data_IF_754765036121
#
_entry.id   IF_754765036121
#
_cell.length_a   1.000
_cell.length_b   1.000
_cell.length_c   1.000
_cell.angle_alpha   90.00
_cell.angle_beta   90.00
_cell.angle_gamma   90.00
#
_symmetry.space_group_name_H-M   'P 1'
#
loop_
_entity.id
_entity.type
_entity.pdbx_description
1 polymer ?
#
# COMPACT_ATOMS: atom_id res chain seq x y z
N UNK A 1 53.97 19.13 7.71
CA UNK A 1 52.94 19.37 6.66
C UNK A 1 53.22 18.68 5.55
N UNK A 2 52.56 17.28 5.23
CA UNK A 2 51.33 16.99 4.86
C UNK A 2 50.76 15.55 5.42
N UNK A 3 50.07 15.56 6.23
CA UNK A 3 49.21 14.30 6.24
C UNK A 3 48.42 14.04 5.37
N UNK A 4 48.65 12.46 4.68
CA UNK A 4 47.28 12.12 3.81
C UNK A 4 47.69 10.46 4.17
N UNK A 5 47.28 10.04 5.00
CA UNK A 5 47.11 8.59 5.19
C UNK A 5 45.34 7.89 4.77
N UNK A 6 46.21 7.49 3.73
CA UNK A 6 44.82 6.27 3.16
C UNK A 6 44.15 5.08 3.76
N UNK A 7 43.55 5.51 4.48
CA UNK A 7 42.83 4.15 5.44
C UNK A 7 41.65 3.77 4.54
N UNK A 8 42.42 2.59 4.02
CA UNK A 8 41.27 1.33 3.42
C UNK A 8 40.57 0.98 4.11
N UNK A 9 39.48 1.29 4.45
CA UNK A 9 38.35 0.47 5.58
C UNK A 9 38.95 -0.97 5.01
N UNK A 10 38.77 -1.83 4.78
CA UNK A 10 38.50 -3.11 4.39
C UNK A 10 37.51 -3.38 5.53
N UNK A 11 36.34 -4.11 5.25
CA UNK A 11 35.23 -4.76 5.81
C UNK A 11 35.86 -5.92 6.21
N UNK A 12 36.52 -6.00 7.37
CA UNK A 12 37.19 -7.50 7.77
C UNK A 12 35.93 -7.79 8.26
N UNK A 13 35.67 -9.00 7.53
CA UNK A 13 35.04 -10.30 7.92
C UNK A 13 35.60 -11.26 9.21
N UNK A 14 34.68 -11.67 10.14
CA UNK A 14 35.21 -11.68 11.51
C UNK A 14 36.33 -13.25 11.33
N UNK A 15 37.41 -13.37 11.35
CA UNK A 15 38.48 -14.12 11.28
C UNK A 15 38.36 -15.12 12.41
N UNK A 16 37.76 -16.64 12.00
CA UNK A 16 37.95 -17.54 12.26
C UNK A 16 39.61 -17.93 13.48
N UNK A 17 39.22 -18.09 14.52
CA UNK A 17 40.58 -18.49 14.87
C UNK A 17 40.66 -20.03 14.73
N UNK A 18 41.57 -20.65 14.27
CA UNK A 18 41.75 -21.81 14.43
C UNK A 18 42.50 -22.41 15.48
N UNK A 19 40.99 -22.66 16.97
CA UNK A 19 42.01 -23.41 17.84
C UNK A 19 42.19 -25.03 17.43
N UNK A 20 43.48 -25.35 17.14
CA UNK A 20 43.22 -26.91 17.14
C UNK A 20 43.76 -27.66 19.15
N UNK A 21 42.51 -27.90 19.34
CA UNK A 21 42.71 -28.99 20.43
C UNK A 21 41.43 -29.49 20.77
N UNK A 22 41.33 -31.12 21.22
CA UNK A 22 40.83 -32.14 22.05
C UNK A 22 39.32 -31.62 22.61
N UNK A 23 38.71 -32.83 22.44
CA UNK A 23 38.51 -33.97 23.44
C UNK A 23 37.32 -33.20 24.03
N UNK A 24 36.12 -34.02 23.59
CA UNK A 24 34.66 -34.71 24.76
C UNK A 24 34.06 -33.72 25.59
N UNK A 25 32.60 -33.53 25.63
CA UNK A 25 31.98 -32.92 26.48
C UNK A 25 31.40 -31.34 26.27
N UNK A 26 30.11 -31.72 25.90
CA UNK A 26 28.77 -30.35 25.83
C UNK A 26 27.99 -30.42 25.02
N UNK A 27 26.95 -31.69 24.90
CA UNK A 27 26.13 -32.21 24.49
C UNK A 27 24.64 -32.00 25.38
N UNK A 28 25.29 -30.85 25.86
CA UNK A 28 24.17 -30.84 27.28
C UNK A 28 23.35 -28.94 27.12
N UNK A 29 24.20 -28.57 26.17
CA UNK A 29 24.52 -27.00 26.61
C UNK A 29 23.46 -26.58 25.21
N UNK A 30 23.47 -26.99 24.35
CA UNK A 30 23.06 -26.77 23.03
C UNK A 30 21.35 -26.70 22.91
N UNK A 31 20.44 -27.13 23.72
CA UNK A 31 19.20 -27.38 23.82
C UNK A 31 19.15 -26.14 24.87
N UNK A 32 19.55 -25.14 25.41
CA UNK A 32 19.26 -24.18 26.25
C UNK A 32 19.62 -22.52 25.32
N UNK A 33 20.19 -22.72 24.17
CA UNK A 33 20.47 -21.38 23.53
C UNK A 33 19.28 -21.50 22.51
N UNK A 34 18.46 -21.95 22.06
CA UNK A 34 17.60 -22.45 21.41
C UNK A 34 16.29 -21.45 22.01
N UNK A 35 16.38 -21.31 23.45
CA UNK A 35 15.24 -20.77 24.80
C UNK A 35 15.52 -19.29 24.92
N UNK A 36 16.57 -18.15 24.61
CA UNK A 36 16.80 -16.82 24.84
C UNK A 36 17.22 -16.67 22.93
N UNK A 37 15.76 -16.29 22.45
CA UNK A 37 15.60 -15.39 21.76
C UNK A 37 14.39 -15.04 21.03
N UNK A 38 13.32 -15.40 21.83
CA UNK A 38 11.63 -14.80 21.32
C UNK A 38 11.46 -13.98 22.56
N UNK A 39 11.32 -12.75 22.42
CA UNK A 39 10.73 -11.79 23.65
C UNK A 39 9.65 -12.81 23.63
N UNK A 40 9.07 -13.03 24.55
CA UNK A 40 7.36 -13.89 24.99
C UNK A 40 6.48 -12.68 24.65
N UNK A 41 5.65 -12.73 23.31
CA UNK A 41 4.76 -11.85 23.14
C UNK A 41 3.55 -11.82 24.17
N UNK A 42 3.43 -12.82 25.73
CA UNK A 42 3.21 -12.08 26.29
C UNK A 42 3.16 -10.83 27.37
N UNK A 43 4.76 -10.59 26.67
CA UNK A 43 4.97 -9.69 28.05
C UNK A 43 4.43 -8.09 27.71
N UNK A 44 4.51 -8.17 25.97
CA UNK A 44 3.62 -6.91 25.52
C UNK A 44 1.97 -6.79 25.62
N UNK A 45 1.26 -7.62 26.30
CA UNK A 45 -0.19 -7.36 26.15
C UNK A 45 -0.67 -7.55 27.25
N UNK A 46 0.51 -6.88 28.72
CA UNK A 46 -0.28 -6.80 29.58
C UNK A 46 -0.74 -5.27 30.30
N UNK A 47 0.01 -4.25 29.34
CA UNK A 47 -1.16 -3.06 29.08
C UNK A 47 -2.04 -2.82 28.50
N UNK A 48 -3.47 -2.89 29.72
CA UNK A 48 -4.86 -2.82 28.75
C UNK A 48 -4.42 -1.88 28.26
N UNK A 49 -4.65 -1.63 26.72
CA UNK A 49 -5.23 -1.00 25.78
C UNK A 49 -6.61 -0.41 26.12
N UNK A 50 -6.71 0.58 26.85
CA UNK A 50 -7.82 1.20 26.82
C UNK A 50 -8.90 1.87 25.57
N UNK A 51 -9.76 0.73 25.13
CA UNK A 51 -9.87 1.37 24.30
C UNK A 51 -10.98 2.43 24.57
N UNK A 52 -11.09 3.62 23.30
CA UNK A 52 -12.28 4.78 23.48
C UNK A 52 -13.03 3.96 23.33
N UNK A 53 -14.36 4.37 24.67
CA UNK A 53 -15.80 3.86 24.42
C UNK A 53 -16.57 4.57 22.86
N UNK A 54 -17.18 3.22 22.46
CA UNK A 54 -17.80 2.99 20.99
C UNK A 54 -18.41 4.46 21.01
N UNK A 55 -18.44 5.62 20.53
CA UNK A 55 -19.40 6.75 20.18
C UNK A 55 -20.63 7.14 20.64
N UNK A 56 -21.22 7.73 21.14
CA UNK A 56 -22.73 7.55 21.35
C UNK A 56 -23.83 7.97 19.82
N UNK A 57 -24.47 7.04 20.00
CA UNK A 57 -25.39 6.85 18.64
C UNK A 57 -25.34 8.37 17.51
N UNK A 58 -25.46 9.05 18.08
CA UNK A 58 -25.77 10.52 17.63
C UNK A 58 -24.98 11.29 16.87
N UNK A 59 -23.33 10.20 16.71
CA UNK A 59 -22.60 10.38 15.30
C UNK A 59 -23.07 9.53 14.24
N UNK A 60 -23.51 8.68 14.36
CA UNK A 60 -23.87 7.72 13.02
C UNK A 60 -25.00 8.52 12.57
N UNK A 61 -25.98 8.81 13.05
CA UNK A 61 -26.81 10.18 12.72
C UNK A 61 -26.30 10.72 11.29
N UNK A 62 -25.25 11.94 12.09
CA UNK A 62 -24.63 12.67 11.13
C UNK A 62 -23.97 12.56 9.85
N UNK A 63 -23.51 10.89 10.34
CA UNK A 63 -22.77 10.79 9.17
C UNK A 63 -23.64 10.01 8.17
N UNK A 64 -24.74 9.66 8.99
CA UNK A 64 -26.12 9.14 7.53
C UNK A 64 -26.66 9.99 6.75
N UNK A 65 -26.28 11.41 7.55
CA UNK A 65 -27.40 12.68 6.83
C UNK A 65 -26.76 13.35 5.86
N UNK A 66 -25.45 13.06 5.79
CA UNK A 66 -24.14 13.24 4.56
C UNK A 66 -24.75 12.71 3.43
N UNK A 67 -25.67 12.26 3.17
CA UNK A 67 -26.11 11.40 2.00
C UNK A 67 -27.36 11.58 1.27
N UNK A 68 -27.93 12.44 2.36
CA UNK A 68 -29.22 12.59 1.37
C UNK A 68 -29.27 13.96 0.89
N UNK A 69 -29.20 14.58 -0.43
CA UNK A 69 -29.49 14.91 -1.14
C UNK A 69 -30.28 16.72 -0.11
N UNK A 70 -29.45 17.81 0.08
CA UNK A 70 -29.92 19.06 0.15
C UNK A 70 -29.86 19.66 -1.20
N UNK A 71 -31.08 19.94 -1.58
CA UNK A 71 -31.90 20.58 -2.44
C UNK A 71 -31.86 21.75 -2.01
N UNK A 72 -30.48 22.08 -2.70
CA UNK A 72 -30.03 23.43 -2.53
C UNK A 72 -31.07 24.44 -2.77
N UNK A 73 -31.76 25.16 -1.65
CA UNK A 73 -33.39 25.71 -1.70
C UNK A 73 -32.70 26.98 -3.10
N UNK A 74 -33.53 27.52 -3.93
CA UNK A 74 -33.32 28.38 -4.96
C UNK A 74 -32.98 29.68 -4.24
N UNK A 75 -33.42 30.11 -3.25
CA UNK A 75 -33.26 31.49 -2.51
C UNK A 75 -31.87 31.02 -2.11
N UNK A 76 -30.78 29.88 -1.69
CA UNK A 76 -29.70 30.18 -1.04
C UNK A 76 -28.63 30.39 -2.24
N UNK A 77 -28.63 29.69 -3.48
CA UNK A 77 -28.16 29.69 -4.99
C UNK A 77 -28.58 31.37 -5.42
N UNK A 78 -29.07 32.11 -5.22
CA UNK A 78 -29.85 33.12 -5.75
C UNK A 78 -29.36 33.65 -4.23
N UNK A 79 -28.79 33.73 -3.11
CA UNK A 79 -28.11 34.29 -2.58
C UNK A 79 -26.90 33.86 -2.03
N UNK A 80 -26.22 33.49 -2.59
CA UNK A 80 -24.78 32.95 -3.18
C UNK A 80 -24.29 33.76 -4.11
N UNK A 81 -25.33 34.16 -5.20
CA UNK A 81 -25.22 34.48 -6.89
C UNK A 81 -24.86 36.40 -6.33
N UNK A 82 -26.05 36.49 -5.43
CA UNK A 82 -25.98 37.91 -4.80
C UNK A 82 -24.94 38.40 -4.36
N UNK A 83 -24.12 37.54 -3.43
CA UNK A 83 -22.94 37.53 -2.66
C UNK A 83 -22.07 37.56 -3.43
N UNK A 84 -21.96 36.40 -4.22
CA UNK A 84 -20.47 36.50 -5.21
C UNK A 84 -20.25 37.87 -6.26
N UNK A 85 -21.64 38.25 -7.08
CA UNK A 85 -21.79 39.06 -7.92
C UNK A 85 -22.46 40.09 -7.30
N UNK A 86 -21.98 41.14 -6.00
CA UNK A 86 -23.18 42.38 -6.30
C UNK A 86 -23.77 43.00 -7.25
N UNK A 87 -24.52 43.39 -7.44
CA UNK A 87 -24.82 44.65 -8.44
C UNK A 87 -24.92 45.92 -7.43
N UNK A 88 -23.47 46.82 -8.25
CA UNK A 88 -23.17 47.83 -7.52
C UNK A 88 -24.28 48.53 -7.60
N UNK A 89 -24.80 49.27 -6.02
CA UNK A 89 -25.41 49.79 -5.54
C UNK A 89 -25.02 50.89 -5.46
N UNK A 90 -25.41 51.79 -6.53
CA UNK A 90 -24.72 53.13 -7.01
C UNK A 90 -25.02 53.76 -5.35
N UNK A 91 -24.21 54.92 -4.81
CA UNK A 91 -24.38 55.63 -4.08
C UNK A 91 -25.25 56.69 -4.22
N UNK A 92 -26.37 56.75 -3.45
CA UNK A 92 -27.41 57.69 -3.20
C UNK A 92 -27.08 59.38 -3.20
N UNK A 93 -27.66 59.97 -4.47
CA UNK A 93 -26.95 61.44 -4.62
C UNK A 93 -27.78 62.54 -3.71
N UNK A 94 -27.19 62.32 -2.75
CA UNK A 94 -28.01 63.76 -1.89
C UNK A 94 -26.40 64.53 -0.61
N UNK A 95 -26.48 66.06 -1.38
CA UNK A 95 -25.56 66.65 -0.44
C UNK A 95 -24.25 66.65 -0.38
N UNK A 96 -24.00 66.95 -1.57
CA UNK A 96 -22.19 68.42 -1.71
C UNK A 96 -22.19 68.68 -2.90
N UNK A 97 -22.36 70.38 -3.04
CA UNK A 97 -21.94 70.73 -4.35
C UNK A 97 -20.63 70.37 -4.99
N UNK A 98 -21.06 70.70 -6.75
CA UNK A 98 -19.94 70.27 -7.65
C UNK A 98 -18.88 71.67 -7.61
N UNK A 99 -17.71 71.99 -7.40
CA UNK A 99 -17.03 72.93 -7.97
C UNK A 99 -15.99 72.27 -9.08
N UNK A 100 -16.54 72.63 -10.77
CA UNK A 100 -15.74 72.88 -11.52
C UNK A 100 -14.31 71.88 -11.57
N UNK A 101 -14.57 70.25 -12.56
CA UNK A 101 -13.18 70.59 -13.68
C UNK A 101 -14.09 69.00 -13.81
N UNK A 102 -14.31 69.43 -15.52
CA UNK A 102 -15.26 68.16 -16.27
C UNK A 102 -14.19 66.95 -16.66
N UNK A 103 -12.89 67.06 -16.33
CA UNK A 103 -11.84 66.29 -16.35
C UNK A 103 -11.81 65.11 -15.83
N UNK A 104 -12.38 65.52 -14.04
CA UNK A 104 -12.14 64.44 -12.93
C UNK A 104 -13.25 63.13 -12.71
N UNK A 105 -14.42 63.63 -13.32
CA UNK A 105 -16.03 62.98 -13.65
C UNK A 105 -15.52 61.67 -15.00
N UNK A 106 -15.07 62.19 -16.15
CA UNK A 106 -14.92 61.39 -17.08
C UNK A 106 -13.92 60.30 -16.61
N UNK A 107 -12.74 60.84 -15.93
CA UNK A 107 -11.77 59.73 -15.45
C UNK A 107 -12.45 59.04 -14.61
N UNK A 108 -13.19 59.38 -13.80
CA UNK A 108 -13.60 58.32 -12.86
C UNK A 108 -14.74 57.50 -13.40
N UNK A 109 -15.64 57.67 -14.16
CA UNK A 109 -16.79 56.92 -15.38
C UNK A 109 -15.51 56.20 -16.03
N UNK A 110 -14.36 56.66 -16.89
CA UNK A 110 -13.55 55.76 -17.63
C UNK A 110 -12.98 54.87 -16.64
N UNK A 111 -12.32 55.09 -15.63
CA UNK A 111 -11.68 53.97 -14.41
C UNK A 111 -12.96 53.26 -14.03
N UNK A 112 -14.28 53.43 -13.77
CA UNK A 112 -15.41 52.46 -13.32
C UNK A 112 -15.42 51.55 -14.44
N UNK A 113 -15.59 51.96 -15.67
CA UNK A 113 -15.85 50.81 -17.07
C UNK A 113 -14.83 49.83 -17.26
N UNK A 114 -13.66 50.47 -17.06
CA UNK A 114 -12.25 49.60 -17.39
C UNK A 114 -12.53 48.31 -15.96
N UNK A 115 -12.87 48.94 -14.83
CA UNK A 115 -12.78 48.24 -13.61
C UNK A 115 -13.90 47.07 -13.61
N UNK A 116 -14.79 46.99 -14.29
CA UNK A 116 -16.17 46.68 -14.49
C UNK A 116 -16.02 46.26 -15.92
N UNK A 117 -15.32 46.06 -16.82
CA UNK A 117 -14.63 44.84 -17.79
C UNK A 117 -13.76 44.26 -17.53
N UNK A 118 -12.99 44.64 -16.97
CA UNK A 118 -11.42 43.40 -16.02
C UNK A 118 -12.49 42.72 -15.42
N UNK A 119 -13.64 42.89 -14.26
CA UNK A 119 -14.20 42.19 -13.81
C UNK A 119 -15.03 41.09 -14.46
N UNK A 120 -15.66 41.55 -15.77
CA UNK A 120 -16.43 40.80 -16.52
C UNK A 120 -15.44 39.59 -17.11
N UNK A 121 -14.21 40.28 -17.75
CA UNK A 121 -13.01 39.17 -18.48
C UNK A 121 -13.03 38.30 -17.24
N UNK A 122 -12.52 38.39 -16.09
CA UNK A 122 -12.13 37.50 -15.03
C UNK A 122 -13.66 36.61 -14.42
N UNK A 123 -14.57 36.84 -14.68
CA UNK A 123 -16.05 36.40 -14.53
C UNK A 123 -16.16 34.72 -15.71
N UNK A 124 -15.68 35.43 -17.03
CA UNK A 124 -15.93 34.78 -18.34
C UNK A 124 -14.97 33.81 -18.13
N UNK A 125 -13.63 33.74 -17.72
CA UNK A 125 -12.45 33.58 -17.72
C UNK A 125 -12.85 32.43 -16.61
N UNK A 126 -13.52 32.55 -15.49
CA UNK A 126 -13.85 31.75 -14.51
C UNK A 126 -14.53 30.26 -14.43
N UNK A 127 -16.10 31.29 -15.18
CA UNK A 127 -17.10 30.17 -16.10
C UNK A 127 -15.93 29.21 -16.63
N UNK A 128 -15.36 29.73 -17.36
CA UNK A 128 -14.55 28.66 -18.53
C UNK A 128 -13.81 27.54 -18.06
N UNK A 129 -13.28 28.15 -16.84
CA UNK A 129 -12.61 27.32 -16.50
C UNK A 129 -13.41 25.89 -15.64
N UNK A 130 -14.36 26.45 -14.97
CA UNK A 130 -15.76 25.65 -13.98
C UNK A 130 -16.17 24.67 -15.16
N UNK A 131 -16.63 25.41 -16.39
CA UNK A 131 -16.90 24.15 -17.90
C UNK A 131 -16.30 23.28 -17.77
N UNK A 132 -14.50 23.41 -17.95
CA UNK A 132 -13.67 22.85 -18.41
C UNK A 132 -13.55 21.97 -17.40
N UNK A 133 -13.45 21.93 -16.13
CA UNK A 133 -13.20 21.00 -15.18
C UNK A 133 -14.53 20.02 -14.75
N UNK A 134 -15.80 20.44 -15.10
CA UNK A 134 -16.95 19.57 -14.84
C UNK A 134 -16.74 19.07 -16.05
N UNK A 135 -16.74 19.48 -17.40
CA UNK A 135 -15.85 18.19 -18.83
C UNK A 135 -16.10 17.56 -18.69
N UNK A 136 -14.12 17.56 -17.75
CA UNK A 136 -13.00 16.76 -17.58
C UNK A 136 -13.56 15.69 -16.84
N UNK A 137 -14.47 16.26 -15.35
CA UNK A 137 -14.88 15.48 -14.60
C UNK A 137 -16.05 14.06 -15.11
N UNK A 138 -17.02 14.98 -15.64
CA UNK A 138 -18.12 13.97 -16.08
C UNK A 138 -17.56 12.93 -17.18
N UNK A 139 -16.46 13.64 -18.53
CA UNK A 139 -15.48 12.41 -19.23
C UNK A 139 -15.07 11.34 -18.14
N UNK A 140 -14.14 11.55 -17.09
CA UNK A 140 -13.63 10.78 -16.13
C UNK A 140 -14.49 9.75 -15.70
N UNK A 141 -15.65 10.41 -15.17
CA UNK A 141 -16.98 9.34 -14.55
C UNK A 141 -17.57 8.67 -15.85
N UNK A 142 -17.40 8.98 -16.85
CA UNK A 142 -18.09 8.40 -17.91
C UNK A 142 -16.96 7.04 -18.15
N UNK A 143 -15.76 7.36 -18.07
CA UNK A 143 -14.68 6.52 -18.26
C UNK A 143 -14.52 5.24 -17.41
N UNK A 144 -14.80 6.02 -16.14
CA UNK A 144 -14.81 4.92 -15.03
C UNK A 144 -16.18 4.05 -15.13
N UNK A 145 -17.53 4.38 -15.53
CA UNK A 145 -18.44 3.25 -16.27
C UNK A 145 -18.56 2.58 -16.78
N UNK A 146 -17.89 3.44 -17.79
CA UNK A 146 -17.69 2.18 -18.79
C UNK A 146 -16.53 0.99 -18.56
N UNK A 147 -15.78 1.39 -18.01
CA UNK A 147 -14.44 0.28 -17.48
C UNK A 147 -15.47 -0.70 -15.84
N UNK A 148 -16.20 -0.48 -15.51
CA UNK A 148 -17.28 -0.95 -14.39
C UNK A 148 -18.74 -1.36 -15.31
N UNK A 149 -19.13 -1.46 -16.40
CA UNK A 149 -20.28 -1.47 -17.31
C UNK A 149 -20.44 -2.77 -17.68
N UNK A 150 -18.83 -3.16 -18.15
CA UNK A 150 -18.77 -4.58 -18.06
C UNK A 150 -18.64 -5.31 -17.06
N UNK A 151 -18.17 -5.18 -16.03
CA UNK A 151 -17.74 -5.72 -14.55
C UNK A 151 -18.73 -6.36 -13.44
N UNK A 152 -18.51 -7.10 -13.55
CA UNK A 152 -18.84 -8.23 -12.55
C UNK A 152 -19.65 -6.98 -10.92
N UNK A 153 -20.87 -8.03 -10.42
CA UNK A 153 -21.08 -7.35 -9.20
C UNK A 153 -20.78 -8.66 -7.88
N UNK A 154 -20.27 -8.15 -6.74
CA UNK A 154 -20.00 -8.69 -5.73
C UNK A 154 -21.20 -9.33 -5.49
N UNK A 155 -21.14 -10.53 -4.54
CA UNK A 155 -22.03 -11.47 -4.14
C UNK A 155 -22.11 -12.02 -2.83
N UNK A 156 -22.95 -12.60 -2.18
CA UNK A 156 -23.37 -13.24 -1.15
C UNK A 156 -22.69 -14.58 -0.66
N UNK A 157 -22.17 -14.05 0.49
CA UNK A 157 -21.44 -15.62 0.64
C UNK A 157 -22.76 -17.11 -0.09
N UNK A 158 -23.37 -16.87 0.89
CA UNK A 158 -24.19 -18.09 0.21
C UNK A 158 -24.61 -18.55 -1.16
N UNK A 159 -24.51 -17.34 -2.13
CA UNK A 159 -24.04 -17.46 -3.59
C UNK A 159 -22.92 -18.19 -4.55
N UNK A 160 -21.78 -18.13 -3.30
CA UNK A 160 -20.88 -18.83 -4.10
C UNK A 160 -20.96 -20.13 -4.39
N UNK A 161 -20.23 -21.31 -5.29
CA UNK A 161 -19.75 -22.03 -5.46
C UNK A 161 -18.87 -22.72 -4.10
N UNK A 162 -19.28 -24.02 -3.45
CA UNK A 162 -18.88 -24.42 -2.27
C UNK A 162 -17.05 -24.49 -2.42
N UNK A 163 -16.29 -24.54 -3.33
CA UNK A 163 -15.11 -24.26 -3.53
C UNK A 163 -14.17 -22.85 -3.56
N UNK A 164 -15.33 -21.30 -2.89
CA UNK A 164 -15.44 -19.90 -2.76
C UNK A 164 -15.46 -19.87 -1.37
N UNK A 165 -16.36 -20.79 -1.16
CA UNK A 165 -16.88 -21.11 0.38
C UNK A 165 -15.72 -21.03 1.57
N UNK A 166 -14.84 -20.08 1.84
CA UNK A 166 -14.20 -20.47 2.47
C UNK A 166 -14.01 -20.24 3.92
N UNK A 167 -14.33 -19.01 3.96
CA UNK A 167 -15.00 -18.67 5.26
C UNK A 167 -15.77 -18.09 5.50
N UNK A 168 -17.15 -18.80 6.32
CA UNK A 168 -18.69 -17.90 6.48
C UNK A 168 -19.19 -16.99 7.30
N UNK A 169 -17.82 -16.61 7.76
CA UNK A 169 -17.98 -15.23 8.89
C UNK A 169 -17.70 -14.02 8.11
N UNK A 170 -17.32 -13.90 6.17
CA UNK A 170 -17.42 -13.50 5.66
C UNK A 170 -18.86 -13.14 4.61
N UNK A 171 -19.64 -12.53 5.51
CA UNK A 171 -21.22 -12.58 4.13
C UNK A 171 -21.32 -12.04 2.80
N UNK A 172 -20.25 -10.91 2.99
CA UNK A 172 -20.64 -9.96 1.57
C UNK A 172 -19.64 -9.31 1.18
N UNK A 173 -19.49 -8.99 -0.56
CA UNK A 173 -18.62 -8.42 -1.04
C UNK A 173 -17.54 -9.60 -1.42
N UNK A 174 -18.30 -10.66 -1.93
CA UNK A 174 -17.08 -11.73 -2.96
C UNK A 174 -17.32 -11.41 -4.09
N UNK A 175 -15.95 -11.63 -4.88
CA UNK A 175 -15.94 -12.04 -6.30
C UNK A 175 -16.82 -13.55 -6.54
N UNK A 176 -17.65 -12.93 -7.95
CA UNK A 176 -18.23 -14.18 -8.30
C UNK A 176 -17.31 -15.37 -9.27
N UNK A 177 -17.45 -16.32 -9.77
CA UNK A 177 -16.63 -17.30 -10.31
C UNK A 177 -16.16 -16.18 -12.10
N UNK A 178 -14.92 -15.71 -12.11
CA UNK A 178 -14.75 -14.98 -12.58
C UNK A 178 -13.74 -15.63 -14.16
N UNK A 179 -14.06 -16.18 -15.16
CA UNK A 179 -13.55 -17.36 -16.02
C UNK A 179 -12.28 -16.66 -16.95
N UNK A 180 -12.26 -15.55 -16.28
CA UNK A 180 -10.82 -14.91 -17.64
C UNK A 180 -9.97 -14.02 -16.63
N UNK A 181 -9.02 -14.50 -16.82
CA UNK A 181 -7.59 -13.95 -15.55
C UNK A 181 -7.42 -12.83 -16.00
N UNK A 182 -7.99 -12.08 -16.93
CA UNK A 182 -7.61 -10.34 -17.23
C UNK A 182 -9.57 -10.09 -16.69
N UNK A 183 -10.38 -10.66 -16.19
CA UNK A 183 -11.10 -10.14 -15.22
C UNK A 183 -10.93 -9.94 -13.84
N UNK A 184 -9.73 -11.31 -13.44
CA UNK A 184 -9.11 -11.56 -12.26
C UNK A 184 -7.95 -10.57 -11.98
N UNK A 185 -7.30 -10.07 -12.58
CA UNK A 185 -6.00 -8.90 -12.37
C UNK A 185 -6.94 -7.68 -12.86
N UNK A 186 -7.92 -7.49 -13.82
CA UNK A 186 -8.69 -6.14 -13.61
C UNK A 186 -9.34 -5.55 -12.18
N UNK A 187 -9.63 -7.33 -11.19
CA UNK A 187 -10.08 -7.13 -10.00
C UNK A 187 -8.91 -6.85 -8.74
N UNK A 188 -7.87 -6.81 -8.96
CA UNK A 188 -7.11 -5.92 -8.28
C UNK A 188 -7.47 -4.50 -7.55
N UNK A 189 -7.87 -3.33 -8.69
CA UNK A 189 -8.23 -2.29 -8.52
C UNK A 189 -9.85 -1.96 -7.35
N UNK A 190 -10.54 -3.20 -7.66
CA UNK A 190 -11.87 -3.06 -6.68
C UNK A 190 -11.82 -3.32 -5.65
N UNK A 191 -12.39 -2.74 -4.78
CA UNK A 191 -13.01 -3.47 -3.53
C UNK A 191 -13.98 -4.75 -4.01
N UNK A 192 -13.06 -5.60 -2.93
CA UNK A 192 -14.26 -6.88 -2.26
C UNK A 192 -13.34 -7.72 -1.38
N UNK A 193 -13.74 -8.82 -0.69
CA UNK A 193 -12.98 -9.46 0.47
C UNK A 193 -11.53 -9.65 0.45
N UNK A 194 -11.13 -10.23 -1.04
CA UNK A 194 -9.42 -10.29 -1.11
C UNK A 194 -8.69 -9.41 -1.35
N UNK A 195 -9.26 -7.83 -1.37
CA UNK A 195 -8.69 -6.72 -2.08
C UNK A 195 -7.39 -6.33 -0.92
N UNK A 196 -7.49 -6.86 0.36
CA UNK A 196 -6.89 -6.63 1.37
C UNK A 196 -5.42 -7.35 1.23
N UNK A 197 -5.76 -9.19 1.12
CA UNK A 197 -5.03 -9.97 0.35
C UNK A 197 -4.06 -9.94 -0.51
N UNK A 198 -5.09 -9.25 -1.81
CA UNK A 198 -3.80 -9.12 -3.08
C UNK A 198 -2.81 -7.98 -2.33
N UNK A 199 -3.07 -7.02 -2.02
CA UNK A 199 -2.32 -5.68 -1.98
C UNK A 199 -1.39 -6.07 -0.34
N UNK A 200 -1.58 -6.19 0.52
CA UNK A 200 -0.67 -6.48 1.43
C UNK A 200 0.40 -7.53 0.68
N UNK A 201 0.13 -8.53 0.04
CA UNK A 201 1.91 -9.24 -0.56
C UNK A 201 2.41 -8.86 -1.32
N UNK A 202 1.44 -7.80 -2.59
CA UNK A 202 1.95 -7.44 -3.66
C UNK A 202 2.84 -6.24 -3.19
N UNK A 203 2.61 -5.07 -2.14
CA UNK A 203 3.15 -4.29 -1.67
C UNK A 203 4.35 -4.84 -1.20
N UNK A 204 4.63 -5.84 -0.40
CA UNK A 204 5.56 -6.65 0.48
C UNK A 204 6.09 -7.12 -0.71
N UNK A 205 5.80 -7.55 -1.52
CA UNK A 205 6.92 -8.57 -2.73
C UNK A 205 7.18 -7.06 -3.49
N UNK A 206 6.89 -5.75 -4.10
CA UNK A 206 7.64 -4.77 -4.87
C UNK A 206 8.84 -4.28 -3.69
N UNK A 207 8.33 -4.08 -2.34
CA UNK A 207 9.34 -3.41 -1.34
C UNK A 207 10.57 -4.58 -1.28
N UNK A 208 10.42 -6.03 -1.32
CA UNK A 208 11.45 -7.11 -1.17
C UNK A 208 12.36 -7.23 -2.04
N UNK A 209 11.68 -6.85 -3.86
CA UNK A 209 12.36 -6.39 -5.18
C UNK A 209 13.35 -5.50 -4.90
N UNK A 210 12.51 -3.67 -4.79
CA UNK A 210 13.46 -3.07 -4.10
C UNK A 210 14.36 -2.86 -3.20
N UNK A 211 14.16 -3.68 -2.00
CA UNK A 211 15.49 -4.11 -1.18
C UNK A 211 16.48 -4.71 -1.78
N UNK A 212 15.96 -5.90 -2.27
CA UNK A 212 16.92 -7.03 -3.27
C UNK A 212 18.12 -5.86 -3.99
N UNK A 213 17.64 -5.39 -4.92
CA UNK A 213 17.95 -4.56 -5.95
C UNK A 213 19.04 -3.46 -5.59
N UNK A 214 18.79 -2.94 -4.50
CA UNK A 214 19.09 -1.61 -3.40
C UNK A 214 20.88 -2.69 -2.83
N UNK A 215 20.41 -3.96 -2.13
CA UNK A 215 21.25 -4.56 -1.46
C UNK A 215 22.56 -5.43 -2.63
N UNK A 216 22.03 -5.85 -3.20
CA UNK A 216 22.83 -6.84 -4.68
C UNK A 216 23.63 -5.61 -5.38
N UNK A 217 23.20 -4.00 -5.20
CA UNK A 217 23.88 -3.10 -6.55
C UNK A 217 25.04 -2.89 -5.55
N UNK A 218 25.12 -2.56 -4.41
CA UNK A 218 26.26 -2.28 -3.58
C UNK A 218 27.56 -3.29 -3.95
N UNK A 219 28.61 -2.13 -4.18
CA UNK A 219 29.81 -2.62 -4.42
C UNK A 219 30.50 -3.68 -3.91
N UNK A 220 31.31 -4.96 -4.51
CA UNK A 220 31.82 -5.92 -3.53
C UNK A 220 32.75 -5.19 -3.11
N UNK A 221 33.55 -4.29 -2.82
CA UNK A 221 34.27 -3.79 -2.08
C UNK A 221 33.88 -3.11 -0.71
N UNK A 222 32.15 -3.07 -0.69
CA UNK A 222 31.74 -3.12 0.50
C UNK A 222 31.03 -4.16 1.27
N UNK A 223 30.78 -4.45 0.48
CA UNK A 223 29.28 -6.28 0.26
C UNK A 223 30.37 -7.58 -0.21
N UNK A 224 31.01 -8.32 0.37
CA UNK A 224 31.86 -9.42 -0.70
C UNK A 224 30.37 -9.99 -0.83
N UNK A 225 30.74 -10.75 -2.00
CA UNK A 225 29.85 -11.50 -3.18
C UNK A 225 29.28 -12.47 -2.51
N UNK A 226 30.07 -13.50 -1.40
CA UNK A 226 29.56 -14.21 -0.54
C UNK A 226 28.12 -14.24 -0.17
N UNK A 227 28.29 -12.73 0.72
CA UNK A 227 27.25 -12.34 1.14
C UNK A 227 26.35 -11.80 0.71
N UNK A 228 26.05 -11.50 -0.52
CA UNK A 228 25.31 -10.90 -1.74
C UNK A 228 24.57 -12.45 -2.13
N UNK A 229 25.20 -13.40 -2.22
CA UNK A 229 25.08 -14.85 -2.53
C UNK A 229 24.12 -15.23 -1.71
N UNK A 230 24.57 -14.97 -0.21
CA UNK A 230 23.39 -15.69 1.11
C UNK A 230 22.21 -15.06 1.34
N UNK A 231 22.37 -13.51 1.10
CA UNK A 231 21.23 -12.87 1.49
C UNK A 231 20.41 -12.81 -0.15
N UNK A 232 20.71 -13.35 -1.28
CA UNK A 232 20.15 -13.59 -2.05
C UNK A 232 19.28 -14.62 -2.26
N UNK A 233 19.54 -15.57 -2.12
CA UNK A 233 18.80 -17.11 -1.42
C UNK A 233 17.56 -16.35 -0.48
N UNK A 234 17.54 -15.52 0.38
CA UNK A 234 16.51 -14.99 1.56
C UNK A 234 15.44 -13.80 0.51
N UNK A 235 15.88 -13.48 -0.41
CA UNK A 235 15.33 -12.29 -1.04
C UNK A 235 14.42 -12.50 -2.04
N UNK A 236 15.14 -13.82 -3.11
CA UNK A 236 14.56 -14.46 -3.72
C UNK A 236 13.21 -15.61 -3.01
N UNK A 237 13.86 -15.99 -2.13
CA UNK A 237 12.40 -16.93 -1.38
C UNK A 237 11.52 -15.73 -1.29
N UNK A 238 11.79 -14.79 -0.41
CA UNK A 238 10.54 -14.16 -0.02
C UNK A 238 9.75 -13.40 -1.26
N UNK A 239 10.52 -12.80 -2.55
CA UNK A 239 9.96 -12.66 -3.71
C UNK A 239 8.88 -13.90 -4.08
N UNK A 240 9.46 -14.96 -4.25
CA UNK A 240 8.48 -15.96 -4.57
C UNK A 240 7.20 -16.17 -3.76
N UNK A 241 7.34 -16.09 -2.61
CA UNK A 241 6.63 -16.45 -1.39
C UNK A 241 5.22 -15.24 -1.43
N UNK A 242 5.45 -14.21 -1.56
CA UNK A 242 4.83 -12.99 -1.60
C UNK A 242 4.14 -13.26 -2.99
N UNK A 243 5.06 -12.98 -4.17
CA UNK A 243 4.18 -13.01 -5.70
C UNK A 243 3.60 -14.51 -5.56
N UNK A 244 3.50 -15.80 -5.39
CA UNK A 244 2.88 -16.17 -5.52
C UNK A 244 1.46 -16.71 -4.53
N UNK A 245 1.43 -15.78 -3.41
CA UNK A 245 0.66 -15.84 -2.47
C UNK A 245 -0.65 -14.26 -3.25
N UNK A 246 0.07 -13.13 -3.69
CA UNK A 246 -0.76 -11.97 -4.58
C UNK A 246 -1.34 -13.23 -5.45
N UNK A 247 -0.57 -13.75 -6.91
CA UNK A 247 -1.10 -14.18 -7.67
C UNK A 247 -2.49 -15.28 -7.20
N UNK A 248 -2.31 -16.02 -6.16
CA UNK A 248 -3.42 -17.13 -6.10
C UNK A 248 -4.68 -16.10 -5.45
N UNK A 249 -4.36 -15.01 -4.63
CA UNK A 249 -4.86 -14.31 -4.36
C UNK A 249 -5.79 -13.57 -5.09
N UNK A 250 -5.49 -12.87 -6.46
CA UNK A 250 -5.89 -12.61 -7.54
C UNK A 250 -6.57 -13.36 -8.00
N UNK A 251 -6.07 -14.77 -8.65
CA UNK A 251 -6.72 -15.34 -9.48
C UNK A 251 -7.54 -16.33 -8.74
N UNK A 252 -8.21 -16.63 -7.47
CA UNK A 252 -8.29 -17.54 -6.74
C UNK A 252 -10.17 -17.70 -7.36
N UNK A 253 -10.67 -16.78 -7.42
CA UNK A 253 -12.05 -16.35 -8.20
C UNK A 253 -11.89 -17.47 -9.32
N UNK A 254 -11.24 -17.45 -10.32
CA UNK A 254 -11.40 -17.81 -11.93
C UNK A 254 -12.42 -18.83 -12.12
N UNK A 255 -11.94 -20.41 -11.26
CA UNK A 255 -12.28 -21.64 -11.81
C UNK A 255 -11.38 -22.18 -10.44
N UNK A 256 -12.36 -23.52 -10.16
CA UNK A 256 -11.60 -24.52 -8.74
C UNK A 256 -10.47 -25.04 -9.02
N UNK A 257 -10.09 -25.26 -10.57
CA UNK A 257 -8.57 -25.76 -10.67
C UNK A 257 -7.71 -24.68 -10.95
N UNK A 258 -7.77 -23.95 -11.11
CA UNK A 258 -6.93 -22.92 -11.02
C UNK A 258 -6.88 -22.06 -9.95
N UNK A 259 -8.11 -22.20 -8.91
CA UNK A 259 -7.57 -22.13 -7.23
C UNK A 259 -7.00 -23.02 -6.54
N UNK A 260 -7.37 -24.04 -7.14
CA UNK A 260 -6.86 -24.90 -6.52
C UNK A 260 -4.94 -25.23 -6.36
N UNK A 261 -4.51 -24.98 -8.01
CA UNK A 261 -3.40 -25.10 -8.30
C UNK A 261 -2.87 -24.07 -7.49
N UNK A 262 -3.31 -22.77 -7.52
CA UNK A 262 -2.58 -21.49 -6.79
C UNK A 262 -2.27 -21.63 -5.51
N UNK A 263 -3.63 -22.17 -4.57
CA UNK A 263 -3.62 -22.46 -3.38
C UNK A 263 -2.50 -23.20 -2.98
N UNK A 264 -1.79 -24.04 -4.21
CA UNK A 264 -0.74 -25.49 -3.65
C UNK A 264 0.71 -24.47 -3.69
N UNK A 265 0.84 -23.32 -4.71
CA UNK A 265 1.58 -22.63 -5.16
C UNK A 265 1.98 -21.76 -3.68
N UNK A 266 0.66 -20.95 -2.99
CA UNK A 266 1.11 -20.43 -2.33
C UNK A 266 1.42 -20.77 -0.62
N UNK A 267 1.12 -22.22 -0.25
CA UNK A 267 1.37 -23.20 0.23
C UNK A 267 2.65 -23.47 0.22
N UNK A 268 3.49 -23.46 -1.22
CA UNK A 268 4.60 -24.18 -1.46
C UNK A 268 5.86 -22.83 -0.92
N UNK A 269 5.29 -21.60 -1.56
CA UNK A 269 5.64 -20.86 -1.34
C UNK A 269 6.12 -20.20 0.29
N UNK A 270 5.32 -20.39 1.25
CA UNK A 270 5.77 -20.70 2.68
C UNK A 270 7.07 -21.45 3.11
N UNK A 271 6.81 -22.53 2.21
CA UNK A 271 7.95 -23.53 2.69
C UNK A 271 9.01 -23.25 2.32
N UNK A 272 9.52 -22.69 1.12
CA UNK A 272 10.39 -21.52 0.07
C UNK A 272 10.72 -20.59 0.58
N UNK A 273 10.05 -19.87 1.44
CA UNK A 273 10.57 -18.56 2.18
C UNK A 273 11.03 -19.15 4.05
N UNK A 274 10.89 -20.35 4.56
CA UNK A 274 10.77 -20.70 5.89
C UNK A 274 12.71 -21.14 5.43
N UNK A 275 12.57 -22.25 4.06
CA UNK A 275 13.97 -22.75 3.72
C UNK A 275 15.17 -21.68 3.43
N UNK A 276 14.68 -20.77 2.67
CA UNK A 276 15.60 -19.40 2.17
C UNK A 276 15.87 -18.57 3.16
N UNK A 277 15.59 -17.76 4.31
CA UNK A 277 15.17 -17.40 5.84
C UNK A 277 16.80 -18.44 6.54
N UNK A 278 16.11 -19.09 6.65
CA UNK A 278 17.34 -20.02 7.32
C UNK A 278 18.98 -19.98 7.03
N UNK A 279 18.99 -19.37 5.42
CA UNK A 279 20.59 -19.52 4.86
C UNK A 279 21.10 -18.69 5.05
N UNK A 280 21.01 -17.28 5.64
CA UNK A 280 21.97 -16.02 6.13
C UNK A 280 22.22 -16.45 7.34
N UNK A 281 20.81 -16.82 7.86
CA UNK A 281 20.86 -17.14 9.90
C UNK A 281 21.91 -18.34 9.65
N UNK A 282 21.82 -19.08 9.26
CA UNK A 282 23.31 -20.35 9.47
C UNK A 282 24.16 -19.79 8.91
N UNK A 283 24.25 -19.16 8.28
CA UNK A 283 25.53 -19.06 7.40
C UNK A 283 26.12 -17.79 8.18
N UNK A 284 25.87 -17.04 9.51
CA UNK A 284 26.08 -16.33 9.81
C UNK A 284 26.60 -16.82 11.63
N UNK A 285 24.96 -17.62 11.87
CA UNK A 285 24.61 -18.30 13.23
C UNK A 285 26.26 -19.46 13.39
N UNK A 286 26.39 -20.20 12.40
CA UNK A 286 27.74 -20.94 12.83
C UNK A 286 29.18 -20.75 11.68
N UNK A 287 29.33 -19.11 11.57
CA UNK A 287 29.93 -18.83 10.74
C UNK A 287 31.38 -19.56 10.02
N UNK A 288 32.28 -19.83 11.52
CA UNK A 288 33.31 -20.52 12.07
C UNK A 288 33.06 -22.40 11.97
N UNK A 289 31.85 -22.82 12.41
CA UNK A 289 31.24 -24.11 12.70
C UNK A 289 31.00 -25.03 11.32
N UNK A 290 31.37 -25.39 10.61
CA UNK A 290 31.12 -25.82 9.30
C UNK A 290 29.80 -26.90 9.39
N UNK A 291 30.68 -28.20 10.92
CA UNK A 291 29.61 -29.25 10.99
C UNK A 291 27.98 -29.18 11.35
N UNK A 292 27.62 -28.29 12.45
CA UNK A 292 26.02 -27.47 12.72
C UNK A 292 25.73 -26.76 11.67
N UNK A 293 26.44 -25.98 10.90
CA UNK A 293 25.53 -25.33 9.69
C UNK A 293 25.43 -26.48 8.53
N UNK A 294 25.98 -27.00 8.23
CA UNK A 294 25.28 -27.80 6.85
C UNK A 294 24.09 -28.99 7.70
N UNK A 295 24.45 -29.36 9.05
CA UNK A 295 23.64 -30.04 9.73
C UNK A 295 22.21 -29.33 9.48
N UNK A 296 21.94 -28.33 10.53
CA UNK A 296 21.04 -27.42 10.17
C UNK A 296 19.88 -27.01 9.11
N UNK A 297 21.21 -26.87 7.66
CA UNK A 297 20.71 -26.44 6.34
C UNK A 297 20.18 -27.62 5.82
N UNK A 298 20.77 -28.78 5.88
CA UNK A 298 19.98 -30.25 5.43
C UNK A 298 18.74 -30.62 6.21
N UNK A 299 19.09 -30.15 7.63
CA UNK A 299 17.03 -30.40 8.16
C UNK A 299 15.84 -29.54 7.73
N UNK A 300 16.59 -28.13 7.97
CA UNK A 300 15.47 -27.43 7.45
C UNK A 300 15.25 -27.50 6.10
N UNK A 301 15.93 -28.16 4.90
CA UNK A 301 15.86 -28.68 3.58
C UNK A 301 15.00 -29.72 3.65
N UNK A 302 15.00 -30.27 4.18
CA UNK A 302 14.14 -31.78 4.07
C UNK A 302 12.89 -31.87 4.53
N UNK A 303 12.97 -31.05 6.09
CA UNK A 303 11.60 -30.69 6.15
C UNK A 303 10.66 -29.72 6.01
N UNK A 304 11.48 -28.58 4.99
CA UNK A 304 10.45 -27.51 3.89
C UNK A 304 10.60 -28.68 3.14
N UNK A 305 11.04 -29.53 2.41
CA UNK A 305 10.56 -30.54 1.05
C UNK A 305 9.16 -31.36 1.54
N UNK A 306 9.44 -31.92 2.71
CA UNK A 306 8.28 -32.53 3.01
C UNK A 306 6.89 -31.73 3.32
N UNK A 307 6.88 -30.43 3.93
CA UNK A 307 5.61 -29.43 3.62
C UNK A 307 5.46 -29.19 2.28
N UNK A 308 6.42 -29.41 1.17
CA UNK A 308 5.71 -29.02 -0.11
C UNK A 308 5.34 -30.04 -0.05
N UNK A 309 5.76 -31.11 -0.44
CA UNK A 309 5.12 -32.30 -0.42
C UNK A 309 3.73 -32.68 0.14
N UNK A 310 3.10 -32.59 1.07
CA UNK A 310 2.33 -32.43 2.09
C UNK A 310 1.16 -31.27 1.35
N UNK A 311 1.41 -29.96 0.70
CA UNK A 311 0.56 -29.36 0.41
C UNK A 311 0.04 -29.78 -0.99
#
# INVERSE_FOLDING_TARGET
MDLSSNATTSSAAPTCAVTSSATTSNVASASAVASTAVPTFSALLNDPVEFPEPLPPEIFEELSLSDSSEYMDVEEETNLRKRLFPSAVLPDESSLVPSESDDFGSLYMSLHNRAAEQTARAAKQAEHLVRKVLEDVENAEQLVRKIWGGAWKVCHFSSLPEWLQDNDFLHKGHRPPLRSFSACFRSIFRIHTETGNIWTHLLGCLLFVGIAVYFLSRPSDMIPWEEKAVFATFFASAIICLGMSSMFHTVSCHSEHVGKLFSKLDYCGIAVLIIGSFVPWLYYGFYCDYQPKVFYFVLVSVLGAASIIVS
#
